data_IF_794130943790
#
_entry.id   IF_794130943790
#
_cell.length_a   1.000
_cell.length_b   1.000
_cell.length_c   1.000
_cell.angle_alpha   90.00
_cell.angle_beta   90.00
_cell.angle_gamma   90.00
#
_symmetry.space_group_name_H-M   'P 1'
#
loop_
_entity.id
_entity.type
_entity.pdbx_description
1 polymer ?
#
# COMPACT_ATOMS: atom_id res chain seq x y z
N UNK A 1 17.94 -13.20 22.01
CA UNK A 1 16.99 -11.62 21.84
C UNK A 1 15.98 -12.28 20.91
N UNK A 2 14.84 -11.70 20.66
CA UNK A 2 13.53 -11.95 20.33
C UNK A 2 13.46 -11.90 18.88
N UNK A 3 13.16 -12.25 18.19
CA UNK A 3 13.42 -12.37 15.85
C UNK A 3 12.90 -10.93 15.76
N UNK A 4 11.77 -10.84 16.41
CA UNK A 4 10.74 -9.54 15.97
C UNK A 4 11.80 -8.55 16.63
N UNK A 5 12.80 -8.47 17.62
CA UNK A 5 13.16 -7.06 18.13
C UNK A 5 14.58 -6.94 16.98
N UNK A 6 14.79 -7.98 16.26
CA UNK A 6 15.94 -7.46 15.28
C UNK A 6 15.48 -7.21 14.41
N UNK A 7 14.19 -7.27 13.17
CA UNK A 7 13.53 -6.73 12.61
C UNK A 7 13.39 -5.49 12.65
N UNK A 8 12.69 -4.84 14.05
CA UNK A 8 12.64 -3.75 14.26
C UNK A 8 13.91 -3.15 13.62
N UNK A 9 14.82 -3.18 13.71
CA UNK A 9 17.02 -2.54 13.52
C UNK A 9 16.41 -2.10 12.07
N UNK A 10 15.91 -2.84 11.06
CA UNK A 10 15.45 -2.37 9.58
C UNK A 10 14.41 -1.49 9.42
N UNK A 11 13.17 -1.77 10.34
CA UNK A 11 12.34 -1.17 9.63
C UNK A 11 12.71 0.33 10.43
N UNK A 12 13.52 0.11 11.13
CA UNK A 12 13.55 1.90 11.97
C UNK A 12 15.02 2.08 11.84
N UNK A 13 15.49 1.91 10.39
CA UNK A 13 16.87 2.66 9.89
C UNK A 13 16.58 4.10 9.84
N UNK A 14 18.06 4.57 9.78
CA UNK A 14 17.52 6.04 9.80
C UNK A 14 17.37 6.59 8.39
N UNK A 15 17.16 6.01 7.43
CA UNK A 15 16.78 6.04 5.98
C UNK A 15 15.44 5.72 6.10
N UNK A 16 14.87 4.65 6.90
CA UNK A 16 13.09 4.24 6.62
C UNK A 16 12.43 5.37 7.71
N UNK A 17 12.97 5.64 8.66
CA UNK A 17 12.39 6.36 9.35
C UNK A 17 12.44 8.16 8.43
N UNK A 18 13.47 8.44 8.02
CA UNK A 18 13.12 9.79 7.28
C UNK A 18 12.22 9.87 5.81
N UNK A 19 11.98 8.11 5.41
CA UNK A 19 11.07 8.27 4.38
C UNK A 19 9.87 7.90 4.50
N UNK A 20 9.50 7.21 6.13
CA UNK A 20 7.97 7.52 6.87
C UNK A 20 7.57 9.10 7.17
N UNK A 21 8.64 9.69 7.99
CA UNK A 21 8.07 10.46 8.58
C UNK A 21 8.20 11.77 7.05
N UNK A 22 8.88 11.56 5.98
CA UNK A 22 8.63 12.39 4.48
C UNK A 22 6.73 12.10 4.05
N UNK A 23 7.12 10.99 4.30
CA UNK A 23 5.39 9.99 3.60
C UNK A 23 4.30 10.67 4.30
N UNK A 24 4.82 10.87 5.96
CA UNK A 24 3.40 10.91 6.74
C UNK A 24 3.16 12.85 6.19
N UNK A 25 4.26 13.20 6.28
CA UNK A 25 4.43 14.86 5.82
C UNK A 25 3.69 15.26 4.51
N UNK A 26 3.99 14.71 3.30
CA UNK A 26 3.14 14.69 2.23
C UNK A 26 2.02 14.71 2.23
N UNK A 27 1.45 13.83 2.87
CA UNK A 27 0.30 13.35 3.32
C UNK A 27 -0.78 13.96 4.12
N UNK A 28 -0.03 14.65 5.13
CA UNK A 28 -0.29 16.07 6.05
C UNK A 28 -0.40 17.22 4.82
N UNK A 29 0.36 17.57 4.69
CA UNK A 29 0.32 18.55 2.92
C UNK A 29 -0.79 18.34 1.65
N UNK A 30 -0.57 17.22 1.44
CA UNK A 30 -1.70 16.87 0.26
C UNK A 30 -3.30 17.40 0.60
N UNK A 31 -3.26 16.89 2.32
CA UNK A 31 -4.89 16.97 2.52
C UNK A 31 -5.26 18.11 2.79
N UNK A 32 -4.66 19.14 3.06
CA UNK A 32 -4.30 20.33 3.64
C UNK A 32 -4.99 20.89 2.33
N UNK A 33 -4.21 21.15 0.99
CA UNK A 33 -4.20 21.13 -0.15
C UNK A 33 -5.60 21.26 -0.97
N UNK A 34 -5.63 19.90 -0.86
CA UNK A 34 -7.31 19.24 -1.41
C UNK A 34 -8.35 20.08 -0.79
N UNK A 35 -8.29 20.10 0.71
CA UNK A 35 -9.69 20.52 1.60
C UNK A 35 -9.61 22.49 1.74
N UNK A 36 -8.80 23.02 0.68
CA UNK A 36 -8.63 24.42 0.98
C UNK A 36 -9.55 25.22 -0.20
N UNK A 37 -9.18 24.95 -1.43
CA UNK A 37 -10.04 25.07 -2.36
C UNK A 37 -11.78 25.03 -1.85
N UNK A 38 -11.86 24.34 -1.30
CA UNK A 38 -13.28 23.90 -0.88
C UNK A 38 -13.84 24.99 0.39
N UNK A 39 -13.26 25.84 1.31
CA UNK A 39 -13.44 26.45 1.70
C UNK A 39 -14.43 27.64 1.64
N UNK A 40 -14.37 27.92 0.24
CA UNK A 40 -14.97 29.23 -0.09
C UNK A 40 -16.62 28.93 0.71
N UNK A 41 -17.64 30.12 0.70
CA UNK A 41 -18.48 29.95 1.55
C UNK A 41 -19.81 30.06 0.85
N UNK A 42 -19.96 30.38 -0.49
CA UNK A 42 -20.65 30.64 -2.18
C UNK A 42 -21.00 29.54 -2.55
N UNK A 43 -20.43 28.74 -2.84
CA UNK A 43 -20.32 27.77 -3.49
C UNK A 43 -20.78 26.21 -2.83
N UNK A 44 -20.84 26.35 -1.44
CA UNK A 44 -21.08 25.38 -0.09
C UNK A 44 -21.92 24.66 0.40
N UNK A 45 -23.03 25.74 -0.07
CA UNK A 45 -24.66 25.04 0.33
C UNK A 45 -25.32 24.55 -0.94
N UNK A 46 -24.90 24.74 -2.17
CA UNK A 46 -25.62 23.76 -3.31
C UNK A 46 -24.95 22.45 -3.65
N UNK A 47 -23.73 22.18 -3.23
CA UNK A 47 -22.77 21.19 -3.58
C UNK A 47 -21.91 20.36 -2.59
N UNK A 48 -22.11 20.79 -1.41
CA UNK A 48 -21.43 19.93 0.07
C UNK A 48 -21.77 18.73 -0.50
N UNK A 49 -22.03 17.94 -1.13
CA UNK A 49 -22.31 16.46 -1.10
C UNK A 49 -21.42 15.72 -2.03
N UNK A 50 -21.34 16.97 -3.18
CA UNK A 50 -20.12 16.71 -4.47
C UNK A 50 -18.69 16.70 -3.77
N UNK A 51 -18.58 18.28 -3.17
CA UNK A 51 -17.42 18.57 -2.60
C UNK A 51 -17.03 17.42 -1.55
N UNK A 52 -17.19 17.01 -0.50
CA UNK A 52 -16.86 15.95 0.09
C UNK A 52 -16.65 14.62 -0.52
N UNK A 53 -17.43 14.60 -1.59
CA UNK A 53 -17.10 13.55 -2.33
C UNK A 53 -16.00 13.21 -3.42
N UNK A 54 -15.54 14.67 -3.69
CA UNK A 54 -14.47 14.48 -4.54
C UNK A 54 -13.10 14.46 -3.69
N UNK A 55 -13.67 15.34 -2.35
CA UNK A 55 -12.12 15.60 -1.62
C UNK A 55 -11.88 13.87 -0.93
N UNK A 56 -13.03 12.94 -0.61
CA UNK A 56 -12.76 11.72 -0.30
C UNK A 56 -12.01 10.87 -1.59
N UNK A 57 -12.52 11.00 -2.43
CA UNK A 57 -11.90 10.34 -3.64
C UNK A 57 -10.69 10.57 -3.81
N UNK A 58 -10.03 12.17 -4.22
CA UNK A 58 -9.01 12.44 -4.38
C UNK A 58 -7.95 11.89 -3.00
N UNK A 59 -8.50 12.57 -1.68
CA UNK A 59 -7.76 11.54 -0.54
C UNK A 59 -7.18 10.20 -0.77
N UNK A 60 -8.35 9.12 -0.97
CA UNK A 60 -8.22 7.83 -0.95
C UNK A 60 -7.35 7.30 -2.62
N UNK A 61 -7.62 8.03 -3.63
CA UNK A 61 -6.40 7.89 -4.43
C UNK A 61 -5.49 8.24 -4.43
N UNK A 62 -5.00 9.19 -3.72
CA UNK A 62 -3.55 9.12 -3.19
C UNK A 62 -2.95 8.49 -2.09
N UNK A 63 -3.66 8.16 -1.19
CA UNK A 63 -3.11 7.19 -0.11
C UNK A 63 -3.08 5.85 -0.86
N UNK A 64 -3.99 5.39 -1.42
CA UNK A 64 -3.64 4.21 -2.50
C UNK A 64 -2.20 4.17 -3.12
N UNK A 65 -2.11 5.32 -3.83
CA UNK A 65 -0.61 5.22 -4.65
C UNK A 65 0.33 5.57 -3.76
N UNK A 66 0.33 6.21 -2.59
CA UNK A 66 1.54 6.41 -2.05
C UNK A 66 2.00 4.93 -0.63
N UNK A 67 0.43 4.28 -0.48
CA UNK A 67 0.97 3.07 0.28
C UNK A 67 1.99 2.16 -0.36
N UNK A 68 0.55 2.03 -1.92
CA UNK A 68 1.80 0.83 -2.62
C UNK A 68 2.72 1.20 -3.25
N UNK A 69 3.12 2.11 -3.26
CA UNK A 69 4.95 2.53 -3.56
C UNK A 69 5.33 2.46 -2.09
N UNK A 70 4.85 2.84 -1.11
CA UNK A 70 6.05 2.38 0.41
C UNK A 70 6.01 1.22 0.62
N UNK A 71 5.00 0.57 0.25
CA UNK A 71 4.80 -1.31 0.56
C UNK A 71 5.77 -1.63 -0.73
N UNK A 72 5.74 -1.89 -1.78
CA UNK A 72 6.95 -2.33 -2.89
C UNK A 72 7.80 -1.70 -2.14
N UNK A 73 8.50 -0.17 -1.75
CA UNK A 73 9.91 0.17 -1.46
C UNK A 73 9.99 -0.75 0.16
N UNK A 74 9.43 -0.71 1.28
CA UNK A 74 9.72 -2.11 1.93
C UNK A 74 10.20 -3.11 1.55
N UNK A 75 9.53 -3.57 1.16
CA UNK A 75 9.34 -4.72 0.67
C UNK A 75 10.95 -5.32 -0.35
N UNK A 76 10.73 -4.42 -1.26
CA UNK A 76 12.57 -4.46 -2.02
C UNK A 76 13.88 -3.92 -1.02
N UNK A 77 13.58 -2.73 0.08
CA UNK A 77 14.72 -2.44 0.21
C UNK A 77 15.06 -3.68 1.40
N UNK A 78 14.09 -4.32 2.27
CA UNK A 78 14.03 -5.02 3.34
C UNK A 78 14.75 -6.18 2.96
N UNK A 79 14.71 -6.71 1.70
CA UNK A 79 14.82 -7.78 1.03
C UNK A 79 15.59 -7.66 0.33
N UNK A 80 16.64 -6.92 -0.07
CA UNK A 80 17.62 -6.43 -0.79
C UNK A 80 19.22 -7.10 -0.20
N UNK A 81 20.33 -7.94 -0.86
CA UNK A 81 21.30 -8.43 -0.21
C UNK A 81 22.02 -7.24 0.48
N UNK A 82 22.18 -6.56 0.78
CA UNK A 82 22.69 -5.41 1.46
C UNK A 82 21.91 -5.05 2.80
N UNK A 83 20.84 -5.41 2.77
CA UNK A 83 19.71 -5.23 4.18
C UNK A 83 19.55 -6.70 4.75
N UNK A 84 19.81 -7.54 3.89
CA UNK A 84 19.59 -8.63 4.57
C UNK A 84 21.27 -9.84 4.87
N UNK A 85 21.97 -9.29 5.06
CA UNK A 85 23.42 -9.25 5.13
C UNK A 85 23.46 -9.76 6.91
N UNK A 86 21.93 -9.72 7.44
CA UNK A 86 22.18 -10.37 9.19
C UNK A 86 21.51 -11.62 8.90
N UNK A 87 21.20 -12.58 7.73
CA UNK A 87 21.18 -13.92 7.74
C UNK A 87 22.38 -14.59 7.53
N UNK A 88 23.22 -14.46 7.71
CA UNK A 88 24.69 -15.01 8.10
C UNK A 88 24.57 -15.21 9.77
N UNK A 89 24.14 -13.96 10.36
CA UNK A 89 24.11 -14.15 11.96
C UNK A 89 22.84 -14.63 12.32
N UNK A 90 22.00 -15.36 11.58
CA UNK A 90 21.04 -16.15 12.50
C UNK A 90 21.18 -17.64 11.87
N UNK A 91 22.14 -17.94 11.24
CA UNK A 91 21.97 -19.51 10.61
C UNK A 91 22.20 -20.33 11.34
N UNK A 92 23.19 -20.18 12.60
CA UNK A 92 23.57 -21.16 13.90
C UNK A 92 22.06 -21.34 14.85
N UNK A 93 20.86 -20.76 14.72
CA UNK A 93 19.67 -20.75 15.22
C UNK A 93 18.34 -20.92 14.69
N UNK A 94 18.21 -20.47 13.66
CA UNK A 94 16.80 -20.27 12.97
C UNK A 94 16.68 -21.09 11.59
N UNK A 95 15.26 -21.78 11.61
CA UNK A 95 15.75 -21.83 9.30
C UNK A 95 15.39 -20.44 9.33
N UNK A 96 15.87 -20.99 7.56
CA UNK A 96 15.72 -19.34 6.59
C UNK A 96 13.80 -19.34 6.31
N UNK A 97 12.69 -20.27 6.81
CA UNK A 97 11.20 -20.20 6.04
C UNK A 97 10.83 -19.55 7.75
N UNK A 98 11.15 -19.77 8.80
CA UNK A 98 11.03 -18.72 9.85
C UNK A 98 11.22 -17.39 9.84
N UNK A 99 12.43 -17.24 9.30
CA UNK A 99 12.72 -15.85 9.08
C UNK A 99 12.38 -15.26 8.19
N UNK A 100 11.70 -15.46 6.87
CA UNK A 100 11.32 -14.85 6.03
C UNK A 100 9.51 -14.68 6.36
N UNK A 101 8.85 -15.76 7.27
CA UNK A 101 7.21 -15.39 7.65
C UNK A 101 7.61 -14.29 8.47
N UNK A 102 8.74 -14.38 9.50
CA UNK A 102 8.66 -13.51 10.80
C UNK A 102 8.83 -12.33 9.92
N UNK A 103 9.86 -11.91 8.65
CA UNK A 103 10.31 -10.42 8.25
C UNK A 103 8.86 -10.03 7.24
N UNK A 104 8.43 -11.38 6.72
CA UNK A 104 7.03 -10.32 5.96
C UNK A 104 5.98 -9.46 6.60
N UNK A 105 5.82 -10.61 7.62
CA UNK A 105 4.61 -10.36 8.90
C UNK A 105 4.89 -9.11 9.70
N UNK A 106 6.32 -8.93 9.64
CA UNK A 106 6.95 -7.39 10.37
C UNK A 106 6.68 -6.15 9.43
N UNK A 107 6.48 -6.70 7.93
CA UNK A 107 6.42 -5.65 7.32
C UNK A 107 5.08 -5.14 6.98
N UNK A 108 4.18 -6.12 6.92
CA UNK A 108 2.62 -6.12 7.05
C UNK A 108 2.02 -5.82 7.86
N UNK A 109 2.69 -5.79 9.11
CA UNK A 109 2.22 -5.14 10.73
C UNK A 109 2.67 -3.07 10.63
N UNK A 110 4.07 -2.80 9.77
CA UNK A 110 4.18 -1.73 9.55
C UNK A 110 3.18 -0.76 8.60
N UNK A 111 2.95 -1.69 7.62
CA UNK A 111 2.28 -0.89 6.77
C UNK A 111 1.11 -0.82 6.80
N UNK A 112 0.48 -1.38 8.18
CA UNK A 112 -0.83 -1.28 9.25
C UNK A 112 -1.22 -0.42 10.07
N UNK A 113 0.34 -0.20 10.43
CA UNK A 113 0.65 0.83 11.10
C UNK A 113 0.37 2.49 10.83
N UNK A 114 1.23 2.60 9.78
CA UNK A 114 1.25 4.01 8.76
C UNK A 114 -0.38 3.77 8.31
N UNK A 115 -0.90 2.93 7.68
CA UNK A 115 -2.03 3.40 7.15
C UNK A 115 -3.32 3.79 8.30
N UNK A 116 -3.11 3.18 9.30
CA UNK A 116 -3.97 4.05 11.16
C UNK A 116 -3.81 4.84 10.69
N UNK A 117 -2.40 5.62 10.89
CA UNK A 117 -1.69 6.82 11.33
C UNK A 117 -2.96 7.78 10.09
N UNK A 118 -2.58 7.35 9.11
CA UNK A 118 -3.10 7.98 7.85
C UNK A 118 -4.83 8.15 7.98
N UNK A 119 -5.30 7.38 8.67
CA UNK A 119 -6.40 7.39 9.00
C UNK A 119 -6.84 8.48 10.03
N UNK A 120 -6.18 8.45 10.87
CA UNK A 120 -6.41 9.23 11.96
C UNK A 120 -6.02 10.62 11.45
N UNK A 121 -5.17 10.67 10.60
CA UNK A 121 -4.84 12.10 9.57
C UNK A 121 -5.74 12.55 8.99
N UNK A 122 -6.65 11.67 8.46
CA UNK A 122 -7.54 12.26 7.88
C UNK A 122 -9.19 12.54 8.32
N UNK A 123 -9.36 11.50 9.30
CA UNK A 123 -10.61 12.15 10.56
C UNK A 123 -10.46 13.33 11.03
N UNK A 124 -8.78 13.78 11.36
CA UNK A 124 -8.94 15.13 12.14
C UNK A 124 -8.80 16.08 11.18
N UNK A 125 -8.11 16.12 9.51
CA UNK A 125 -8.44 16.83 8.72
C UNK A 125 -9.37 17.27 8.57
N UNK A 126 -10.24 16.33 8.52
CA UNK A 126 -11.86 16.59 8.02
C UNK A 126 -13.09 16.86 9.22
N UNK A 127 -12.53 16.76 10.32
CA UNK A 127 -13.32 17.72 11.90
C UNK A 127 -13.03 18.76 11.69
N UNK A 128 -11.57 19.20 11.57
CA UNK A 128 -11.19 20.55 12.18
C UNK A 128 -11.49 21.52 10.35
N UNK A 129 -11.33 20.95 9.17
CA UNK A 129 -11.65 21.67 8.44
C UNK A 129 -13.22 21.73 7.16
N UNK A 130 -13.91 20.19 7.41
CA UNK A 130 -15.30 20.41 7.22
C UNK A 130 -16.15 19.81 8.34
N UNK A 131 -16.77 21.01 8.51
CA UNK A 131 -18.07 20.99 9.63
C UNK A 131 -19.04 20.13 9.43
N UNK A 132 -19.18 19.61 8.09
CA UNK A 132 -20.46 18.81 8.13
C UNK A 132 -19.78 17.04 7.91
N UNK A 133 -18.93 16.67 8.04
CA UNK A 133 -17.83 15.45 8.06
C UNK A 133 -18.69 14.34 8.92
N UNK A 134 -19.40 13.79 8.40
CA UNK A 134 -20.01 12.85 9.26
C UNK A 134 -18.88 11.10 8.60
N UNK A 135 -18.46 10.64 9.71
CA UNK A 135 -17.72 8.89 9.42
C UNK A 135 -18.60 8.14 9.15
N UNK A 136 -18.50 7.65 7.93
CA UNK A 136 -19.14 6.61 7.11
C UNK A 136 -18.26 5.81 6.99
N UNK A 137 -18.78 4.35 7.27
CA UNK A 137 -18.04 2.98 6.84
C UNK A 137 -17.55 2.64 5.55
N UNK A 138 -17.67 3.24 4.77
CA UNK A 138 -17.13 3.24 3.27
C UNK A 138 -15.79 3.85 3.19
N UNK A 139 -15.23 4.48 4.24
CA UNK A 139 -14.08 5.01 4.64
C UNK A 139 -12.94 3.95 4.98
N UNK A 140 -13.46 3.18 6.19
CA UNK A 140 -12.61 2.27 6.49
C UNK A 140 -13.14 0.61 5.86
N UNK A 141 -13.69 0.61 5.11
CA UNK A 141 -13.57 -0.39 3.82
C UNK A 141 -12.59 -0.04 2.66
N UNK A 142 -12.85 1.03 2.18
CA UNK A 142 -11.57 1.76 1.98
C UNK A 142 -10.27 1.34 1.78
N UNK A 143 -10.05 1.78 3.04
CA UNK A 143 -8.68 1.84 3.62
C UNK A 143 -8.34 0.16 3.50
N UNK A 144 -9.61 -0.90 4.25
CA UNK A 144 -8.62 -2.06 4.35
C UNK A 144 -8.46 -2.29 2.46
N UNK A 145 -9.18 -2.18 1.47
CA UNK A 145 -8.58 -2.78 0.57
C UNK A 145 -7.49 -2.12 0.01
N UNK A 146 -6.91 -0.80 0.41
CA UNK A 146 -5.72 -0.75 0.18
C UNK A 146 -4.49 -0.91 0.74
N UNK A 147 -5.12 -1.80 2.11
CA UNK A 147 -4.19 -2.05 2.68
C UNK A 147 -3.83 -3.74 1.91
N UNK A 148 -4.35 -4.00 1.38
CA UNK A 148 -4.66 -5.76 0.83
C UNK A 148 -4.11 -5.09 -0.22
N UNK A 149 -4.20 -4.36 -1.47
CA UNK A 149 -3.35 -3.86 -2.45
C UNK A 149 -1.96 -3.80 -2.34
N UNK A 150 -1.64 -2.82 -1.47
CA UNK A 150 0.05 -2.24 -0.81
C UNK A 150 0.19 -3.92 -0.14
N UNK A 151 -0.37 -4.60 0.34
CA UNK A 151 0.44 -5.86 0.65
C UNK A 151 0.83 -6.74 -0.64
N UNK A 152 -0.34 -6.99 -1.63
CA UNK A 152 -0.38 -7.80 -3.02
C UNK A 152 1.18 -7.31 -3.80
N UNK A 153 1.06 -5.81 -4.10
CA UNK A 153 2.15 -5.58 -5.12
C UNK A 153 3.22 -5.31 -3.90
N UNK A 154 3.51 -5.05 -2.57
CA UNK A 154 4.37 -5.97 -2.23
C UNK A 154 5.18 -6.81 -2.32
N UNK A 155 4.82 -8.32 -1.97
CA UNK A 155 5.21 -9.33 -2.47
C UNK A 155 5.32 -9.52 -3.95
N UNK A 156 4.90 -8.74 -4.82
CA UNK A 156 5.04 -8.59 -5.83
C UNK A 156 6.76 -8.41 -6.02
N UNK A 157 7.20 -6.97 -5.76
CA UNK A 157 8.30 -6.26 -5.07
C UNK A 157 9.29 -7.29 -4.80
N UNK A 158 8.72 -8.21 -3.70
CA UNK A 158 9.49 -9.48 -3.13
C UNK A 158 10.13 -10.10 -4.08
N UNK A 159 8.91 -10.79 -5.26
CA UNK A 159 9.61 -11.59 -5.81
C UNK A 159 10.39 -10.94 -6.95
N UNK A 160 10.41 -9.75 -7.33
CA UNK A 160 11.39 -9.21 -8.16
C UNK A 160 12.32 -8.48 -7.67
N UNK A 161 13.09 -8.52 -6.40
CA UNK A 161 14.14 -8.17 -5.97
C UNK A 161 15.08 -9.44 -5.93
N UNK A 162 14.43 -10.64 -5.78
CA UNK A 162 14.77 -11.63 -5.94
C UNK A 162 15.20 -12.08 -6.73
N UNK A 163 14.40 -11.95 -8.17
CA UNK A 163 14.60 -12.15 -9.44
C UNK A 163 16.18 -11.56 -9.95
N UNK A 164 15.97 -10.28 -9.80
CA UNK A 164 16.59 -9.35 -10.78
C UNK A 164 17.28 -8.55 -9.61
N UNK A 165 17.54 -8.28 -8.32
CA UNK A 165 18.10 -8.41 -7.47
C UNK A 165 19.22 -7.02 -7.62
N UNK A 166 18.11 -5.96 -7.83
CA UNK A 166 18.21 -4.47 -7.63
C UNK A 166 17.07 -3.79 -6.75
N UNK A 167 17.34 -2.63 -6.36
CA UNK A 167 16.59 -2.25 -5.21
C UNK A 167 15.53 -1.39 -6.87
N UNK A 168 15.32 -1.37 -8.01
CA UNK A 168 14.70 -0.82 -9.25
C UNK A 168 13.63 -1.54 -9.39
N UNK A 169 13.75 -2.87 -8.94
CA UNK A 169 12.60 -3.88 -9.04
C UNK A 169 10.96 -3.03 -8.05
N UNK A 170 11.23 -1.95 -7.18
CA UNK A 170 9.99 -1.36 -6.57
C UNK A 170 9.59 -0.15 -7.75
N UNK A 171 10.19 0.28 -9.18
CA UNK A 171 9.86 0.95 -10.09
C UNK A 171 8.96 -0.02 -10.71
N UNK A 172 9.34 -1.26 -11.18
CA UNK A 172 8.36 -2.22 -11.74
C UNK A 172 7.53 -2.72 -11.51
N UNK A 173 7.38 -2.99 -9.88
CA UNK A 173 6.08 -3.59 -9.37
C UNK A 173 5.07 -2.14 -9.28
N UNK A 174 5.78 -0.87 -9.26
CA UNK A 174 4.98 0.30 -9.39
C UNK A 174 3.66 0.34 -10.78
N UNK A 175 5.31 0.11 -11.84
CA UNK A 175 4.61 0.29 -12.98
C UNK A 175 3.36 -1.21 -13.74
N UNK A 176 3.30 -2.21 -12.92
CA UNK A 176 2.64 -2.92 -12.89
C UNK A 176 0.80 -2.59 -12.18
N UNK A 177 0.88 -2.00 -11.18
CA UNK A 177 0.22 -1.69 -10.46
C UNK A 177 -0.70 -0.43 -11.31
N UNK A 178 0.16 1.04 -11.67
CA UNK A 178 -0.46 1.89 -12.48
C UNK A 178 -0.81 1.59 -13.91
N UNK A 179 -0.20 0.42 -14.79
CA UNK A 179 -0.78 0.03 -15.84
C UNK A 179 -2.09 -0.70 -15.36
N UNK A 180 -2.15 -1.21 -14.43
CA UNK A 180 -3.82 -1.76 -14.23
C UNK A 180 -4.57 -0.61 -13.72
N UNK A 181 -4.50 0.41 -13.19
CA UNK A 181 -5.18 1.80 -12.88
C UNK A 181 -5.48 2.16 -14.03
N UNK A 182 -4.41 2.35 -15.34
CA UNK A 182 -4.83 3.57 -16.34
C UNK A 182 -5.45 2.41 -17.16
N UNK A 183 -5.47 1.14 -17.38
CA UNK A 183 -6.36 0.39 -18.38
C UNK A 183 -7.75 0.26 -17.66
N UNK A 184 -8.15 0.41 -16.72
CA UNK A 184 -9.45 0.32 -16.17
C UNK A 184 -9.98 1.48 -16.24
N UNK A 185 -9.17 3.03 -16.05
CA UNK A 185 -10.34 4.34 -16.16
C UNK A 185 -10.40 4.08 -18.11
N UNK A 186 -10.04 3.85 -18.92
CA UNK A 186 -10.21 3.42 -20.43
C UNK A 186 -11.45 2.77 -20.53
N UNK A 187 -12.14 2.18 -19.60
CA UNK A 187 -13.14 0.98 -19.88
C UNK A 187 -13.15 0.14 -20.97
N UNK A 188 -11.99 0.00 -21.38
CA UNK A 188 -11.76 -1.34 -22.25
C UNK A 188 -12.39 -2.51 -22.34
N UNK A 189 -13.28 -2.66 -23.07
CA UNK A 189 -13.75 -3.91 -22.55
C UNK A 189 -13.71 -4.98 -23.28
N UNK A 190 -12.36 -5.63 -22.65
CA UNK A 190 -11.45 -6.38 -23.42
C UNK A 190 -11.54 -7.81 -22.41
N UNK A 191 -11.12 -8.42 -22.62
CA UNK A 191 -11.15 -9.85 -22.01
C UNK A 191 -9.52 -9.77 -21.60
N UNK A 192 -8.75 -9.18 -22.25
CA UNK A 192 -7.28 -8.57 -21.48
C UNK A 192 -7.20 -8.01 -20.29
N UNK A 193 -8.01 -6.68 -20.15
CA UNK A 193 -8.38 -6.22 -18.48
C UNK A 193 -8.39 -7.56 -17.89
N UNK A 194 -9.20 -8.11 -17.92
CA UNK A 194 -10.15 -9.10 -17.09
C UNK A 194 -9.05 -10.01 -16.75
N UNK A 195 -7.67 -10.15 -17.67
CA UNK A 195 -6.97 -11.52 -17.27
C UNK A 195 -5.74 -10.72 -16.21
N UNK A 196 -5.05 -9.05 -16.79
CA UNK A 196 -4.28 -8.39 -16.49
C UNK A 196 -5.06 -8.41 -14.40
N UNK A 197 -6.36 -7.85 -14.88
CA UNK A 197 -6.61 -7.67 -13.07
C UNK A 197 -6.88 -8.82 -12.22
N UNK A 198 -6.66 -9.92 -12.55
CA UNK A 198 -6.57 -10.98 -12.46
C UNK A 198 -5.28 -11.57 -11.72
N UNK A 199 -4.17 -11.18 -11.76
CA UNK A 199 -2.89 -11.06 -11.52
C UNK A 199 -2.45 -9.57 -10.68
N UNK A 200 -2.82 -8.72 -11.48
CA UNK A 200 -2.38 -7.07 -10.66
C UNK A 200 -3.71 -6.13 -10.19
N UNK A 201 -4.13 -6.73 -9.59
CA UNK A 201 -5.66 -6.11 -9.10
C UNK A 201 -5.82 -4.91 -8.79
N UNK A 202 -6.85 -3.72 -8.90
CA UNK A 202 -7.44 -2.56 -8.49
C UNK A 202 -8.44 -2.34 -8.54
N UNK A 203 -9.00 -0.97 -8.17
CA UNK A 203 -9.85 -1.16 -7.82
C UNK A 203 -10.69 0.70 -8.64
N UNK A 204 -11.60 0.05 -8.92
CA UNK A 204 -12.48 1.03 -10.08
C UNK A 204 -13.82 1.84 -9.01
N UNK A 205 -13.71 2.97 -9.37
CA UNK A 205 -15.44 3.59 -8.79
C UNK A 205 -16.60 3.27 -9.86
N UNK A 206 -17.34 3.15 -8.28
CA UNK A 206 -18.97 2.93 -9.18
C UNK A 206 -19.57 3.76 -8.36
N UNK A 207 -20.80 4.66 -8.41
CA UNK A 207 -21.63 5.18 -7.47
C UNK A 207 -20.75 5.72 -6.07
N UNK A 208 -19.74 6.38 -6.35
CA UNK A 208 -18.94 6.51 -5.11
C UNK A 208 -18.49 5.80 -4.20
N UNK A 209 -18.36 4.49 -4.47
CA UNK A 209 -17.44 3.24 -3.78
C UNK A 209 -16.60 2.67 -4.56
N UNK A 210 -15.59 2.36 -3.80
CA UNK A 210 -14.46 1.76 -4.32
C UNK A 210 -15.27 -0.15 -4.50
N UNK A 211 -14.93 -0.40 -5.74
CA UNK A 211 -15.25 -1.97 -6.36
C UNK A 211 -14.00 -2.39 -6.60
N UNK A 212 -13.85 -3.84 -6.09
CA UNK A 212 -13.31 -4.56 -6.96
C UNK A 212 -13.75 -5.61 -7.42
N UNK A 213 -13.49 -6.06 -9.32
CA UNK A 213 -13.87 -6.27 -10.29
C UNK A 213 -13.81 -8.23 -9.83
N UNK A 214 -13.61 -8.74 -8.86
CA UNK A 214 -13.26 -10.27 -8.62
C UNK A 214 -13.23 -10.40 -7.32
N UNK A 215 -13.87 -8.96 -6.14
CA UNK A 215 -14.16 -9.27 -5.04
C UNK A 215 -13.29 -9.31 -4.04
N UNK A 216 -12.88 -9.00 -2.35
CA UNK A 216 -12.39 -9.51 -1.82
C UNK A 216 -11.31 -10.64 -1.29
N UNK A 217 -12.47 -11.92 -1.70
CA UNK A 217 -11.48 -13.16 -1.79
C UNK A 217 -10.44 -13.68 -2.88
N UNK A 218 -10.35 -12.84 -4.00
CA UNK A 218 -9.57 -13.01 -5.42
C UNK A 218 -8.40 -12.64 -4.90
N UNK A 219 -8.45 -10.97 -4.10
CA UNK A 219 -6.97 -10.32 -3.21
C UNK A 219 -6.43 -11.29 -2.32
N UNK A 220 -7.25 -11.47 -1.41
CA UNK A 220 -7.00 -12.71 -0.23
C UNK A 220 -5.97 -14.15 -0.96
N UNK A 221 -6.61 -14.81 -2.03
CA UNK A 221 -6.25 -16.15 -2.67
C UNK A 221 -4.88 -15.38 -3.63
N UNK A 222 -4.89 -14.39 -4.23
CA UNK A 222 -3.86 -13.92 -5.34
C UNK A 222 -2.62 -13.57 -3.62
N UNK A 223 -2.97 -13.12 -2.43
CA UNK A 223 -2.19 -12.78 -1.73
C UNK A 223 -0.91 -13.86 -1.05
N UNK A 224 -1.92 -14.80 -1.10
CA UNK A 224 -1.39 -16.36 -0.23
C UNK A 224 -0.42 -16.82 -1.44
N UNK A 225 -1.08 -16.86 -3.07
CA UNK A 225 -0.10 -17.28 -4.00
C UNK A 225 1.31 -16.31 -4.13
N UNK A 226 1.18 -14.66 -3.87
CA UNK A 226 2.52 -14.17 -4.39
C UNK A 226 3.21 -14.53 -3.37
N UNK A 227 2.82 -14.53 -1.88
CA UNK A 227 3.74 -15.48 -0.72
C UNK A 227 4.29 -16.50 -1.08
N UNK A 228 3.35 -17.50 -1.13
CA UNK A 228 4.26 -18.74 -1.73
C UNK A 228 5.22 -18.80 -2.73
N UNK A 229 5.07 -18.03 -3.79
CA UNK A 229 5.89 -17.59 -5.00
C UNK A 229 7.27 -17.16 -4.49
N UNK A 230 7.05 -15.88 -3.83
CA UNK A 230 7.92 -15.36 -2.93
C UNK A 230 9.10 -16.46 -1.88
N UNK A 231 7.92 -16.78 -1.30
CA UNK A 231 9.02 -18.18 -0.74
C UNK A 231 9.64 -18.99 -1.30
N UNK A 232 9.30 -19.35 -1.96
CA UNK A 232 9.84 -20.52 -2.86
C UNK A 232 11.26 -20.23 -3.63
N UNK A 233 11.34 -18.50 -4.30
CA UNK A 233 12.34 -17.92 -5.01
C UNK A 233 13.41 -17.88 -3.67
N UNK A 234 12.79 -17.17 -2.62
CA UNK A 234 13.86 -17.24 -1.08
C UNK A 234 14.56 -18.09 -0.81
N UNK A 235 14.73 -19.72 -0.78
CA UNK A 235 14.45 -20.66 -0.51
C UNK A 235 15.65 -21.05 -1.40
N UNK A 236 15.28 -21.10 -2.69
CA UNK A 236 15.76 -21.22 -3.52
C UNK A 236 17.75 -20.66 -4.41
N UNK A 237 17.23 -19.47 -3.90
CA UNK A 237 18.78 -19.03 -4.01
C UNK A 237 19.60 -18.60 -3.02
N UNK A 238 20.36 -19.77 -3.15
CA UNK A 238 21.82 -20.02 -2.17
C UNK A 238 23.29 -19.19 -2.75
#
# INVERSE_FOLDING_TARGET
MKIYQLHRKYLFSKINVIITTILIGITILFSIAIIEPFKDSSVRWMNRFYITNNFEQAYITFVKIIMIFFSCYLFSSCFSKNNDNYYIILIDNISKSKYLISKVVTIKIKILEILVIILFIYIVINYVFNQWYIINISIFKSFGIIYLLANIYGLVSLILIKVINTIYSVMISLGFYLISEILIDYEVSSQMISIIQLFFPTTYLKDNDLFLKYGIFHLMILMALYFFIGYLFYLKKE
#
